data_IF_785097158340
#
_entry.id   IF_785097158340
#
_cell.length_a   1.000
_cell.length_b   1.000
_cell.length_c   1.000
_cell.angle_alpha   90.00
_cell.angle_beta   90.00
_cell.angle_gamma   90.00
#
_symmetry.space_group_name_H-M   'P 1'
#
loop_
_entity.id
_entity.type
_entity.pdbx_description
1 polymer ?
#
# COMPACT_ATOMS: atom_id res chain seq x y z
N UNK A 1 -42.89 -18.61 45.26
CA UNK A 1 -42.74 -19.94 44.15
C UNK A 1 -42.81 -19.03 43.00
N UNK A 2 -41.99 -19.33 41.85
CA UNK A 2 -41.39 -19.29 40.82
C UNK A 2 -39.98 -18.79 39.74
N UNK A 3 -38.49 -19.30 40.38
CA UNK A 3 -38.28 -18.60 39.39
C UNK A 3 -37.89 -19.78 37.98
N UNK A 4 -37.81 -19.50 36.93
CA UNK A 4 -37.21 -20.45 35.89
C UNK A 4 -36.36 -19.63 34.88
N UNK A 5 -34.86 -20.17 35.51
CA UNK A 5 -34.02 -19.90 34.35
C UNK A 5 -33.39 -21.40 34.06
N UNK A 6 -33.84 -21.51 32.78
CA UNK A 6 -33.62 -22.37 31.46
C UNK A 6 -32.09 -22.26 30.95
N UNK A 7 -30.92 -23.12 31.50
CA UNK A 7 -29.83 -22.77 31.01
C UNK A 7 -29.78 -24.27 29.67
N UNK A 8 -29.83 -23.93 28.48
CA UNK A 8 -29.93 -25.05 27.51
C UNK A 8 -28.37 -24.27 26.57
N UNK A 9 -27.51 -25.60 27.79
CA UNK A 9 -26.15 -26.25 26.70
C UNK A 9 -26.31 -27.12 26.04
N UNK A 10 -26.23 -27.38 24.68
CA UNK A 10 -25.85 -28.37 23.95
C UNK A 10 -24.95 -28.10 22.75
N UNK A 11 -23.66 -28.15 23.14
CA UNK A 11 -22.78 -28.63 22.13
C UNK A 11 -22.78 -28.61 20.97
N UNK A 12 -21.51 -29.00 20.28
CA UNK A 12 -20.47 -29.71 19.35
C UNK A 12 -19.58 -28.86 18.84
N UNK A 13 -18.80 -29.30 19.06
CA UNK A 13 -17.40 -29.19 18.29
C UNK A 13 -16.91 -29.62 17.46
N UNK A 14 -16.66 -28.96 16.28
CA UNK A 14 -15.68 -29.37 15.00
C UNK A 14 -15.11 -28.36 14.60
N UNK A 15 -13.82 -28.16 14.46
CA UNK A 15 -13.21 -28.56 13.93
C UNK A 15 -12.70 -28.48 12.74
N UNK A 16 -11.46 -27.50 12.36
CA UNK A 16 -10.88 -27.57 11.17
C UNK A 16 -11.27 -27.04 10.11
N UNK A 17 -10.52 -26.11 9.34
CA UNK A 17 -10.41 -25.42 8.28
C UNK A 17 -10.56 -25.06 7.25
N UNK A 18 -10.59 -23.89 6.54
CA UNK A 18 -9.43 -22.94 6.06
C UNK A 18 -9.98 -21.80 6.12
N UNK A 19 -8.84 -21.22 7.14
CA UNK A 19 -8.19 -20.58 6.35
C UNK A 19 -8.20 -19.80 4.94
N UNK A 20 -8.64 -18.51 4.77
CA UNK A 20 -8.27 -17.34 4.16
C UNK A 20 -7.42 -16.15 4.78
N UNK A 21 -6.84 -16.49 5.68
CA UNK A 21 -5.50 -15.03 5.58
C UNK A 21 -5.56 -14.42 4.49
N UNK A 22 -5.86 -12.86 4.04
CA UNK A 22 -5.16 -12.11 3.84
C UNK A 22 -5.54 -10.53 4.06
N UNK A 23 -4.61 -10.24 4.44
CA UNK A 23 -3.95 -9.10 5.27
C UNK A 23 -4.99 -7.30 5.96
N UNK A 24 -5.22 -7.56 7.16
CA UNK A 24 -5.26 -6.29 7.55
C UNK A 24 -4.20 -5.48 8.16
N UNK A 25 -3.80 -4.67 6.87
CA UNK A 25 -2.61 -4.06 6.43
C UNK A 25 -2.51 -2.91 7.85
N UNK A 26 -1.45 -3.02 8.79
CA UNK A 26 -1.62 -2.32 10.10
C UNK A 26 -0.64 -0.89 9.19
N UNK A 27 -1.07 0.08 8.85
CA UNK A 27 -0.69 1.38 8.56
C UNK A 27 -0.19 2.19 9.90
N UNK A 28 0.86 1.87 10.28
CA UNK A 28 1.60 2.98 11.23
C UNK A 28 2.57 4.22 10.58
N UNK A 29 2.51 4.94 11.15
CA UNK A 29 2.04 6.64 10.88
C UNK A 29 3.55 6.70 10.83
N UNK A 30 4.60 6.53 10.37
CA UNK A 30 6.04 8.01 9.92
C UNK A 30 6.87 6.88 9.26
N UNK A 31 6.30 5.80 7.90
CA UNK A 31 6.96 5.33 7.18
C UNK A 31 5.77 5.01 5.90
N UNK A 32 4.93 6.06 6.36
CA UNK A 32 3.82 6.00 5.29
C UNK A 32 3.74 6.13 3.92
N UNK A 33 4.04 7.31 3.30
CA UNK A 33 4.40 7.43 2.12
C UNK A 33 5.20 6.43 1.40
N UNK A 34 6.39 5.70 1.48
CA UNK A 34 6.79 5.27 1.21
C UNK A 34 6.54 3.58 0.94
N UNK A 35 5.77 2.94 2.30
CA UNK A 35 5.06 1.90 2.24
C UNK A 35 3.54 2.32 1.47
N UNK A 36 2.70 3.30 1.29
CA UNK A 36 1.92 3.46 0.48
C UNK A 36 2.45 3.61 -1.15
N UNK A 37 3.93 3.55 -1.54
CA UNK A 37 4.21 3.37 -2.92
C UNK A 37 4.39 2.13 -2.79
N UNK A 38 5.09 1.75 -1.75
CA UNK A 38 5.57 -0.19 -2.23
C UNK A 38 4.04 -0.74 -2.00
N UNK A 39 2.99 -0.86 -1.70
CA UNK A 39 1.70 -1.33 -1.59
C UNK A 39 1.10 -1.22 -3.17
N UNK A 40 0.95 -0.06 -3.81
CA UNK A 40 0.56 0.51 -5.20
C UNK A 40 1.35 -0.39 -6.11
N UNK A 41 2.43 -0.38 -5.94
CA UNK A 41 3.35 -1.16 -6.97
C UNK A 41 3.24 -2.33 -6.82
N UNK A 42 3.44 -3.02 -5.62
CA UNK A 42 2.47 -4.52 -5.89
C UNK A 42 1.24 -4.86 -6.07
N UNK A 43 0.04 -4.02 -5.85
CA UNK A 43 -1.46 -4.39 -5.83
C UNK A 43 -1.62 -4.13 -7.27
N UNK A 44 -0.86 -2.83 -7.99
CA UNK A 44 -1.48 -2.41 -9.24
C UNK A 44 -0.54 -2.94 -10.28
N UNK A 45 0.60 -2.87 -9.84
CA UNK A 45 1.70 -3.09 -10.97
C UNK A 45 2.87 -4.38 -10.85
N UNK A 46 2.10 -5.20 -9.63
CA UNK A 46 2.70 -6.77 -9.44
C UNK A 46 4.13 -6.82 -9.25
N UNK A 47 4.06 -5.26 -9.12
CA UNK A 47 5.88 -5.53 -8.88
C UNK A 47 6.34 -6.43 -6.97
N UNK A 48 7.44 -7.51 -7.29
CA UNK A 48 7.75 -8.00 -5.71
C UNK A 48 8.60 -6.99 -4.90
N UNK A 49 7.48 -7.04 -3.73
CA UNK A 49 8.27 -6.22 -2.79
C UNK A 49 9.23 -6.59 -2.48
N UNK A 50 10.13 -7.85 -2.23
CA UNK A 50 11.63 -7.93 -1.66
C UNK A 50 12.36 -6.96 -2.87
N UNK A 51 12.18 -7.07 -4.09
CA UNK A 51 13.06 -6.21 -4.82
C UNK A 51 12.52 -4.62 -5.10
N UNK A 52 11.79 -3.92 -3.93
CA UNK A 52 11.66 -2.45 -4.04
C UNK A 52 12.49 -2.12 -3.10
N UNK A 53 13.29 -1.91 -3.28
CA UNK A 53 14.52 -0.80 -2.64
C UNK A 53 14.45 0.64 -2.70
N UNK A 54 14.52 1.57 -1.61
CA UNK A 54 15.07 3.07 -1.51
C UNK A 54 15.63 3.21 -2.83
N UNK A 55 16.80 2.41 -2.85
CA UNK A 55 17.82 2.86 -4.10
C UNK A 55 17.36 2.37 -5.06
N UNK A 56 16.66 1.56 -5.39
CA UNK A 56 16.22 0.67 -6.89
C UNK A 56 15.84 1.98 -7.68
N UNK A 57 15.99 1.70 -9.03
CA UNK A 57 15.29 2.45 -9.95
C UNK A 57 14.06 1.80 -11.01
N UNK A 58 13.01 2.76 -11.36
CA UNK A 58 11.72 2.03 -11.66
C UNK A 58 12.15 0.96 -12.82
N UNK A 59 13.32 1.68 -13.73
CA UNK A 59 14.33 0.65 -14.68
C UNK A 59 14.37 -1.17 -13.79
N UNK A 60 15.38 -1.10 -12.84
CA UNK A 60 15.41 -2.33 -12.50
C UNK A 60 13.82 -2.80 -11.80
N UNK A 61 12.95 -2.61 -11.65
CA UNK A 61 11.48 -2.99 -11.18
C UNK A 61 10.98 -3.16 -12.67
N UNK A 62 11.76 -3.18 -13.67
CA UNK A 62 11.05 -3.66 -15.01
C UNK A 62 9.23 -2.54 -15.15
N UNK A 63 9.72 -1.00 -14.77
CA UNK A 63 8.41 -0.45 -14.90
C UNK A 63 8.80 0.14 -16.34
N UNK A 64 7.89 -0.57 -17.46
CA UNK A 64 7.72 0.29 -18.77
C UNK A 64 7.79 2.30 -18.38
N UNK A 65 8.42 3.10 -19.57
CA UNK A 65 7.65 4.40 -19.32
C UNK A 65 6.13 4.26 -19.37
N UNK A 66 5.34 3.28 -20.11
CA UNK A 66 3.64 3.91 -19.91
C UNK A 66 3.04 3.32 -18.50
N UNK A 67 3.54 2.27 -18.03
CA UNK A 67 3.31 2.42 -15.97
C UNK A 67 3.97 3.27 -15.37
N UNK A 68 4.71 3.88 -15.56
CA UNK A 68 5.58 5.00 -15.07
C UNK A 68 4.54 6.20 -14.89
N UNK A 69 3.98 6.54 -15.82
CA UNK A 69 3.19 7.39 -16.44
C UNK A 69 1.77 6.97 -15.56
N UNK A 70 1.31 5.59 -15.76
CA UNK A 70 -0.03 5.52 -14.77
C UNK A 70 0.34 5.50 -13.50
N UNK A 71 1.70 5.24 -13.16
CA UNK A 71 1.91 5.25 -11.71
C UNK A 71 1.97 6.39 -10.74
N UNK A 72 2.26 7.65 -11.78
CA UNK A 72 2.39 8.70 -11.16
C UNK A 72 0.92 9.78 -11.26
N UNK A 73 -0.07 9.78 -12.21
CA UNK A 73 -1.37 9.15 -12.54
C UNK A 73 -2.34 8.77 -11.14
N UNK A 74 -1.87 7.90 -10.69
CA UNK A 74 -2.56 6.70 -9.77
C UNK A 74 -2.17 7.75 -8.80
N UNK A 75 -1.03 7.94 -7.97
CA UNK A 75 -0.10 8.79 -7.09
C UNK A 75 -0.39 10.08 -6.95
N UNK A 76 -0.71 10.81 -7.96
CA UNK A 76 -1.27 12.67 -7.29
C UNK A 76 -2.65 12.12 -7.78
N UNK A 77 -3.76 11.43 -7.98
CA UNK A 77 -4.90 11.34 -7.45
C UNK A 77 -5.26 10.67 -6.28
N UNK A 78 -4.72 9.58 -5.95
CA UNK A 78 -4.04 9.23 -4.31
C UNK A 78 -4.14 10.50 -3.39
N UNK A 79 -2.78 10.84 -3.76
CA UNK A 79 -2.81 12.18 -2.48
C UNK A 79 -3.22 13.30 -3.05
N UNK A 80 -4.09 13.52 -3.70
CA UNK A 80 -4.28 15.11 -4.39
C UNK A 80 -3.30 16.14 -4.26
N UNK A 81 -1.44 15.76 -4.75
CA UNK A 81 -0.93 16.41 -5.54
C UNK A 81 -0.51 16.85 -6.84
N UNK A 82 -0.42 17.86 -7.04
CA UNK A 82 0.36 17.92 -8.20
C UNK A 82 1.58 17.82 -8.55
N UNK A 83 2.10 16.65 -9.39
CA UNK A 83 3.08 16.34 -9.99
C UNK A 83 2.98 17.22 -11.42
N UNK A 84 4.57 17.63 -11.78
CA UNK A 84 4.84 17.82 -13.20
C UNK A 84 5.28 16.22 -14.16
N UNK A 85 5.04 15.89 -15.32
CA UNK A 85 5.37 14.75 -16.61
C UNK A 85 6.91 14.66 -15.75
N UNK A 86 7.87 15.67 -15.66
CA UNK A 86 9.52 15.68 -15.27
C UNK A 86 9.78 15.20 -13.57
N UNK A 87 8.59 15.08 -13.17
CA UNK A 87 8.32 14.52 -11.74
C UNK A 87 9.36 13.07 -11.30
N UNK A 88 8.94 12.24 -12.32
CA UNK A 88 10.06 10.67 -12.12
C UNK A 88 10.54 10.58 -13.37
N UNK A 89 11.35 9.84 -13.52
CA UNK A 89 11.98 9.36 -14.76
C UNK A 89 12.03 7.73 -14.41
N UNK A 90 13.10 7.10 -15.43
CA UNK A 90 13.00 5.39 -15.19
C UNK A 90 14.37 5.43 -14.19
N UNK A 91 14.98 6.74 -14.25
CA UNK A 91 16.21 6.16 -13.38
C UNK A 91 16.41 6.73 -12.21
N UNK A 92 15.10 7.42 -11.93
CA UNK A 92 14.73 7.99 -10.41
C UNK A 92 14.63 6.43 -9.70
N UNK A 93 14.92 7.04 -7.99
CA UNK A 93 15.10 5.80 -7.22
C UNK A 93 13.56 6.06 -6.50
N UNK A 94 13.13 4.69 -6.07
CA UNK A 94 11.31 4.42 -5.34
C UNK A 94 12.13 5.86 -4.09
N UNK A 95 13.34 5.75 -3.04
CA UNK A 95 13.14 7.08 -2.36
C UNK A 95 13.36 7.86 -2.57
N UNK A 96 13.69 8.42 -3.83
CA UNK A 96 13.41 9.79 -4.38
C UNK A 96 12.33 10.55 -4.28
N UNK A 97 11.54 9.37 -5.05
CA UNK A 97 9.88 9.83 -4.96
C UNK A 97 8.65 9.61 -4.11
N UNK A 98 9.25 9.02 -3.47
CA UNK A 98 8.67 8.91 -2.00
C UNK A 98 9.02 10.09 -0.78
N UNK A 99 10.22 10.58 -0.98
CA UNK A 99 10.50 11.94 -0.27
C UNK A 99 9.97 13.05 -0.80
N UNK A 100 9.93 13.22 -2.55
CA UNK A 100 9.37 14.38 -3.39
C UNK A 100 7.80 14.14 -2.58
N UNK A 101 7.05 12.94 -2.73
CA UNK A 101 5.58 12.97 -2.57
C UNK A 101 5.26 13.31 -1.08
N UNK A 102 5.90 12.90 0.01
CA UNK A 102 6.07 13.83 1.51
C UNK A 102 6.36 15.08 1.37
N UNK A 103 7.19 15.71 0.69
CA UNK A 103 7.49 16.94 0.69
C UNK A 103 6.12 18.11 0.24
N UNK A 104 5.54 17.34 -0.90
CA UNK A 104 4.51 17.68 -1.85
C UNK A 104 3.53 17.94 -0.64
N UNK A 105 2.85 16.90 -0.09
CA UNK A 105 1.95 16.28 0.58
C UNK A 105 2.21 17.27 2.03
N UNK A 106 2.89 17.61 2.68
CA UNK A 106 3.10 18.44 3.56
C UNK A 106 2.95 19.91 2.93
N UNK A 107 3.46 20.65 1.73
CA UNK A 107 3.47 21.74 0.82
C UNK A 107 1.67 22.35 0.90
N UNK A 108 1.09 21.14 1.01
CA UNK A 108 -0.44 21.47 0.00
C UNK A 108 -1.15 21.29 1.40
N UNK A 109 -0.94 20.54 2.54
CA UNK A 109 -1.78 20.82 3.85
C UNK A 109 -1.48 22.18 4.77
N UNK A 110 -0.67 23.25 3.94
CA UNK A 110 -0.69 24.60 4.78
C UNK A 110 -1.81 25.68 3.91
#
# INVERSE_FOLDING_TARGET
MGYRCGTANTGRVDGTSRSVCSGEGKITVMSGMYEKLVDILVDHFAVDRGKITPDATFEELKMDSLFLVEFLLVIQSEFDVKLDDDAATLTDTIGHVAALLEDRTKATAQ
#
